data_IF_011247475999
#
_entry.id   IF_011247475999
#
_cell.length_a   1.000
_cell.length_b   1.000
_cell.length_c   1.000
_cell.angle_alpha   90.00
_cell.angle_beta   90.00
_cell.angle_gamma   90.00
#
_symmetry.space_group_name_H-M   'P 1'
#
loop_
_entity.id
_entity.type
_entity.pdbx_description
1 polymer ?
#
# COMPACT_ATOMS: atom_id res chain seq x y z
N UNK A 1 5.30 -9.62 4.28
CA UNK A 1 5.20 -11.64 3.93
C UNK A 1 4.30 -11.30 2.39
N UNK A 2 4.75 -11.75 1.23
CA UNK A 2 4.12 -12.00 0.09
C UNK A 2 2.95 -12.68 0.22
N UNK A 3 3.16 -13.96 1.33
CA UNK A 3 1.97 -15.05 1.57
C UNK A 3 0.64 -13.87 2.40
N UNK A 4 -0.11 -13.72 2.53
CA UNK A 4 -1.49 -13.37 3.59
C UNK A 4 -1.84 -14.41 4.46
N UNK A 5 -1.54 -16.04 4.55
CA UNK A 5 -1.09 -17.01 5.17
C UNK A 5 -0.64 -16.89 6.68
N UNK A 6 0.77 -16.70 6.55
CA UNK A 6 1.69 -16.32 7.21
C UNK A 6 2.37 -17.72 7.13
N UNK A 7 1.95 -18.57 6.57
CA UNK A 7 2.71 -19.93 6.17
C UNK A 7 4.07 -19.68 5.65
N UNK A 8 5.03 -19.57 5.79
CA UNK A 8 6.70 -19.81 5.41
C UNK A 8 6.84 -20.27 4.53
N UNK A 9 6.29 -21.80 4.79
CA UNK A 9 6.74 -23.11 3.79
C UNK A 9 5.39 -24.07 3.66
N UNK A 10 5.11 -24.14 2.50
CA UNK A 10 4.05 -25.23 2.37
C UNK A 10 2.77 -25.14 1.46
N UNK A 11 2.19 -23.84 1.61
CA UNK A 11 0.99 -23.79 1.00
C UNK A 11 0.86 -21.86 0.59
N UNK A 12 1.83 -21.45 0.41
CA UNK A 12 2.05 -19.89 -0.20
C UNK A 12 0.67 -19.52 -0.69
N UNK A 13 -0.75 -18.82 -0.67
CA UNK A 13 -1.26 -18.20 -2.04
C UNK A 13 -0.34 -16.86 -1.97
N UNK A 14 -0.16 -16.43 -3.28
CA UNK A 14 -0.31 -15.14 -3.55
C UNK A 14 -1.19 -14.00 -3.11
N UNK A 15 -0.61 -12.75 -2.39
CA UNK A 15 -1.43 -12.04 -1.85
C UNK A 15 -2.16 -11.42 -2.73
N UNK A 16 -3.55 -11.22 -2.80
CA UNK A 16 -4.57 -10.70 -3.90
C UNK A 16 -4.67 -9.15 -3.32
N UNK A 17 -5.14 -8.20 -4.01
CA UNK A 17 -5.43 -6.59 -3.91
C UNK A 17 -6.40 -6.53 -2.80
N UNK A 18 -7.76 -7.17 -2.63
CA UNK A 18 -8.32 -7.50 -1.62
C UNK A 18 -7.53 -7.93 -0.07
N UNK A 19 -6.64 -8.77 0.12
CA UNK A 19 -5.67 -9.27 1.09
C UNK A 19 -4.55 -7.96 1.50
N UNK A 20 -4.10 -7.07 0.24
CA UNK A 20 -3.69 -5.90 0.75
C UNK A 20 -4.19 -5.12 1.31
N UNK A 21 -5.82 -4.77 0.97
CA UNK A 21 -6.39 -3.61 1.56
C UNK A 21 -6.62 -4.19 3.22
N UNK A 22 -7.25 -5.17 3.53
CA UNK A 22 -7.06 -6.02 4.39
C UNK A 22 -6.02 -5.70 5.25
N UNK A 23 -4.76 -5.91 5.24
CA UNK A 23 -3.82 -5.94 5.53
C UNK A 23 -3.52 -4.36 6.13
N UNK A 24 -3.53 -3.25 4.78
CA UNK A 24 -3.32 -1.82 5.31
C UNK A 24 -4.31 -1.71 6.01
N UNK A 25 -5.42 -2.04 5.90
CA UNK A 25 -6.17 -1.52 7.23
C UNK A 25 -5.49 -1.99 8.75
N UNK A 26 -5.38 -3.12 9.29
CA UNK A 26 -4.97 -3.90 9.87
C UNK A 26 -3.59 -3.07 10.49
N UNK A 27 -2.50 -2.57 9.47
CA UNK A 27 -1.19 -2.08 9.76
C UNK A 27 -2.17 -0.48 10.54
N UNK A 28 -2.55 0.12 9.79
CA UNK A 28 -3.06 1.26 10.52
C UNK A 28 -3.70 0.81 11.54
N UNK A 29 -4.48 0.25 11.96
CA UNK A 29 -5.00 0.61 12.95
C UNK A 29 -4.12 0.31 14.37
N UNK A 30 -3.35 -0.89 13.64
CA UNK A 30 -1.72 -0.64 14.70
C UNK A 30 -0.78 0.36 15.06
N UNK A 31 -0.79 0.87 13.71
CA UNK A 31 0.21 2.36 14.12
C UNK A 31 -0.72 3.43 14.72
N UNK A 32 -2.04 3.60 14.76
CA UNK A 32 -2.95 4.50 15.59
C UNK A 32 -2.80 4.10 16.80
N UNK A 33 -2.88 2.83 17.30
CA UNK A 33 -2.61 2.29 18.71
C UNK A 33 -1.15 2.08 19.59
N UNK A 34 -0.38 2.61 18.53
CA UNK A 34 1.16 2.67 18.70
C UNK A 34 1.38 4.33 18.87
N UNK A 35 0.73 4.82 18.24
CA UNK A 35 1.50 6.35 17.90
C UNK A 35 1.64 7.16 19.40
N UNK A 36 0.32 6.62 20.54
CA UNK A 36 0.60 7.53 22.38
C UNK A 36 1.82 7.19 22.74
N UNK A 37 2.46 6.04 22.56
CA UNK A 37 3.27 5.19 23.13
C UNK A 37 4.69 5.41 22.88
N UNK A 38 4.54 5.75 21.44
CA UNK A 38 5.96 6.61 20.36
C UNK A 38 6.91 7.58 21.20
N UNK A 39 8.28 7.45 21.49
CA UNK A 39 8.76 8.33 22.13
C UNK A 39 8.72 9.55 21.46
N UNK A 40 9.52 10.57 21.98
CA UNK A 40 9.41 11.96 21.48
C UNK A 40 10.36 12.96 21.55
N UNK A 41 11.57 12.10 22.25
CA UNK A 41 12.96 12.75 23.39
C UNK A 41 13.75 13.38 22.65
N UNK A 42 13.97 13.09 21.19
CA UNK A 42 15.39 13.74 19.80
C UNK A 42 13.82 13.93 18.98
N UNK A 43 14.51 15.17 18.37
CA UNK A 43 14.28 15.78 17.24
C UNK A 43 13.76 14.27 15.91
N UNK A 44 14.47 13.78 15.98
CA UNK A 44 14.19 12.70 15.06
C UNK A 44 12.97 12.09 15.33
N UNK A 45 12.99 11.36 16.93
CA UNK A 45 11.91 11.05 17.37
C UNK A 45 9.94 11.87 16.66
N UNK A 46 10.46 12.68 17.39
CA UNK A 46 9.33 14.02 17.16
C UNK A 46 8.98 14.24 15.35
N UNK A 47 10.06 13.81 15.07
CA UNK A 47 9.44 13.96 14.10
C UNK A 47 8.90 12.70 12.69
N UNK A 48 9.25 11.77 13.24
CA UNK A 48 8.37 10.56 13.28
C UNK A 48 6.88 10.32 13.53
N UNK A 49 6.83 10.89 14.86
CA UNK A 49 5.66 11.04 15.75
C UNK A 49 4.86 11.53 14.96
N UNK A 50 5.14 12.97 14.24
CA UNK A 50 4.32 13.63 13.37
C UNK A 50 3.69 13.35 12.27
N UNK A 51 4.55 12.91 11.57
CA UNK A 51 4.61 12.70 10.17
C UNK A 51 3.56 10.66 10.41
N UNK A 52 3.80 9.94 11.12
CA UNK A 52 2.96 9.22 11.74
C UNK A 52 1.55 9.37 12.17
N UNK A 53 1.25 10.73 12.54
CA UNK A 53 0.16 11.51 13.03
C UNK A 53 -0.51 12.22 11.88
N UNK A 54 0.67 12.23 10.98
CA UNK A 54 -0.40 12.96 9.65
C UNK A 54 -1.16 11.94 8.81
N UNK A 55 -0.12 10.88 8.79
CA UNK A 55 -0.41 9.56 7.77
C UNK A 55 -1.67 8.96 8.04
N UNK A 56 -1.96 9.00 9.75
CA UNK A 56 -3.46 8.51 10.32
C UNK A 56 -4.74 9.83 10.44
N UNK A 57 -4.64 10.51 10.06
CA UNK A 57 -5.44 11.96 9.78
C UNK A 57 -5.56 12.03 8.47
N UNK A 58 -5.19 11.11 7.35
CA UNK A 58 -5.58 11.55 5.91
C UNK A 58 -6.48 10.25 5.66
N UNK A 59 -7.36 10.14 4.75
CA UNK A 59 -8.17 8.74 4.69
C UNK A 59 -7.36 7.85 3.89
N UNK A 60 -7.37 6.72 4.62
CA UNK A 60 -6.43 5.67 3.74
C UNK A 60 -7.11 5.14 2.57
N UNK A 61 -8.11 5.14 2.18
CA UNK A 61 -9.31 4.52 1.32
C UNK A 61 -8.94 6.03 -0.39
N UNK A 62 -8.45 6.91 0.31
CA UNK A 62 -8.25 8.13 -0.42
C UNK A 62 -6.46 7.97 -1.14
N UNK A 63 -5.83 7.01 -0.44
CA UNK A 63 -4.29 7.06 -0.95
C UNK A 63 -3.96 6.54 -2.06
N UNK A 64 -3.20 7.11 -3.26
CA UNK A 64 -3.33 6.73 -4.48
C UNK A 64 -1.95 5.88 -4.85
N UNK A 65 -2.43 4.57 -5.50
CA UNK A 65 -1.44 3.70 -5.72
C UNK A 65 -1.79 2.85 -7.26
N UNK A 66 -0.23 1.99 -7.23
CA UNK A 66 -0.29 1.79 -8.78
C UNK A 66 -0.25 0.51 -8.00
N UNK A 67 -1.54 -0.83 -9.15
CA UNK A 67 -1.21 -2.11 -8.64
C UNK A 67 -0.65 -2.37 -9.67
N UNK A 68 1.07 -3.41 -9.83
CA UNK A 68 1.54 -3.89 -11.05
C UNK A 68 1.39 -5.68 -10.62
N UNK A 69 0.76 -5.95 -12.01
CA UNK A 69 0.21 -7.60 -11.68
C UNK A 69 1.34 -8.15 -12.77
N UNK A 70 1.85 -9.35 -12.22
CA UNK A 70 2.80 -9.94 -13.36
C UNK A 70 3.55 -9.48 -14.35
N UNK A 71 4.19 -8.45 -14.15
CA UNK A 71 5.05 -7.65 -14.90
C UNK A 71 6.42 -8.19 -15.41
N UNK A 72 6.50 -7.97 -16.66
CA UNK A 72 7.54 -8.35 -17.39
C UNK A 72 7.04 -10.08 -18.08
N UNK A 73 5.90 -10.74 -18.40
CA UNK A 73 5.04 -11.76 -18.59
C UNK A 73 4.22 -11.06 -19.71
N UNK A 74 3.47 -12.13 -20.21
CA UNK A 74 2.28 -11.46 -21.52
C UNK A 74 1.15 -11.03 -20.66
N UNK A 75 0.96 -11.57 -20.03
CA UNK A 75 -0.10 -11.23 -18.76
C UNK A 75 0.37 -9.78 -18.02
N UNK A 76 1.38 -8.90 -18.39
CA UNK A 76 1.48 -7.88 -17.31
C UNK A 76 0.41 -6.80 -17.33
N UNK A 77 0.07 -6.47 -16.21
CA UNK A 77 -1.11 -5.38 -16.11
C UNK A 77 -0.50 -4.48 -15.02
N UNK A 78 -0.80 -3.17 -15.59
CA UNK A 78 -0.79 -1.60 -14.26
C UNK A 78 -2.49 -1.22 -14.09
N UNK A 79 -3.10 -0.88 -13.22
CA UNK A 79 -3.61 0.01 -13.10
C UNK A 79 -3.28 1.04 -11.67
N UNK A 80 -3.48 2.23 -12.46
CA UNK A 80 -3.89 3.13 -11.52
C UNK A 80 -5.35 3.60 -10.30
N UNK A 81 -5.38 2.95 -9.29
CA UNK A 81 -6.46 3.31 -8.10
C UNK A 81 -6.08 3.91 -6.88
N UNK A 82 -6.83 3.90 -5.91
CA UNK A 82 -7.02 4.42 -4.59
C UNK A 82 -6.88 2.81 -3.85
N UNK A 83 -6.36 3.09 -2.52
CA UNK A 83 -6.02 1.61 -1.64
C UNK A 83 -7.52 0.92 -1.31
N UNK A 84 -8.81 2.17 -0.96
CA UNK A 84 -9.92 1.74 -1.01
C UNK A 84 -10.30 0.71 -2.51
N UNK A 85 -10.26 1.44 -3.49
CA UNK A 85 -10.51 0.53 -4.54
C UNK A 85 -10.24 -0.71 -4.70
N UNK A 86 -9.05 -1.53 -3.97
CA UNK A 86 -8.37 -2.64 -4.62
C UNK A 86 -8.95 -3.36 -4.06
N UNK A 87 -9.81 -3.55 -3.23
CA UNK A 87 -10.76 -5.13 -3.02
C UNK A 87 -11.86 -5.05 -3.86
N UNK A 88 -11.65 -4.58 -5.39
CA UNK A 88 -12.60 -4.81 -6.46
C UNK A 88 -11.98 -4.87 -7.29
N UNK A 89 -10.22 -5.31 -7.23
CA UNK A 89 -9.53 -5.36 -8.20
C UNK A 89 -8.84 -7.44 -7.99
N UNK A 90 -9.47 -7.77 -9.15
CA UNK A 90 -8.77 -9.05 -9.36
C UNK A 90 -7.09 -9.34 -8.97
N UNK A 91 -6.34 -8.20 -9.66
CA UNK A 91 -4.57 -8.62 -9.43
C UNK A 91 -4.36 -9.73 -10.70
N UNK A 92 -3.42 -9.95 -10.45
CA UNK A 92 -2.57 -11.39 -11.02
C UNK A 92 -1.86 -12.57 -10.25
N UNK A 93 -0.82 -13.66 -10.79
CA UNK A 93 -0.50 -14.01 -9.86
C UNK A 93 0.51 -13.89 -8.84
N UNK A 94 1.36 -12.32 -9.46
CA UNK A 94 2.47 -11.85 -8.69
C UNK A 94 1.75 -10.54 -8.71
N UNK A 95 1.48 -9.36 -7.48
CA UNK A 95 0.93 -8.24 -7.61
C UNK A 95 2.07 -7.48 -6.40
N UNK A 96 2.38 -6.43 -7.14
CA UNK A 96 3.43 -5.41 -6.15
C UNK A 96 2.49 -3.74 -6.52
N UNK A 97 2.47 -3.14 -4.80
CA UNK A 97 1.92 -2.28 -4.99
C UNK A 97 3.07 -1.12 -5.42
N UNK A 98 2.56 0.34 -5.89
CA UNK A 98 3.57 1.13 -5.43
C UNK A 98 2.46 2.75 -4.97
N UNK A 99 3.08 3.07 -3.93
CA UNK A 99 2.97 4.43 -3.00
C UNK A 99 3.62 5.71 -3.70
N UNK A 100 3.16 6.41 -4.58
CA UNK A 100 3.61 7.94 -5.11
C UNK A 100 3.93 8.42 -3.68
N UNK A 101 5.45 9.50 -3.80
CA UNK A 101 5.01 10.60 -3.16
C UNK A 101 4.74 11.62 -3.87
N UNK A 102 5.13 12.56 -4.28
CA UNK A 102 4.81 14.12 -5.22
C UNK A 102 5.41 13.62 -6.26
N UNK A 103 4.66 13.45 -7.76
CA UNK A 103 4.93 13.23 -8.60
C UNK A 103 4.82 14.58 -9.66
N UNK A 104 5.98 14.84 -10.38
CA UNK A 104 5.64 15.09 -11.29
C UNK A 104 4.78 15.53 -12.35
N UNK A 105 4.89 16.50 -13.75
CA UNK A 105 3.53 16.36 -14.33
C UNK A 105 3.94 15.17 -15.24
N UNK A 106 5.24 14.74 -15.56
CA UNK A 106 5.23 13.91 -16.66
C UNK A 106 5.24 12.89 -15.70
N UNK A 107 5.33 11.99 -14.98
CA UNK A 107 4.62 10.60 -13.94
C UNK A 107 3.37 10.97 -13.57
N UNK A 108 2.49 11.88 -13.71
CA UNK A 108 0.64 11.95 -13.92
C UNK A 108 0.60 11.67 -14.77
N UNK A 109 1.05 12.30 -15.99
CA UNK A 109 0.92 12.33 -17.29
C UNK A 109 0.67 10.98 -17.83
N UNK A 110 2.35 9.68 -17.54
CA UNK A 110 2.25 8.54 -17.43
C UNK A 110 1.28 7.59 -16.65
N UNK A 111 0.99 8.00 -16.02
CA UNK A 111 -0.33 7.35 -14.86
C UNK A 111 -1.19 7.08 -14.97
N UNK A 112 -1.61 8.11 -16.22
CA UNK A 112 -3.37 8.38 -17.35
C UNK A 112 -3.41 7.66 -18.25
N UNK A 113 -2.25 6.62 -18.00
CA UNK A 113 -2.55 5.80 -19.25
C UNK A 113 -3.03 4.06 -19.18
N UNK A 114 -2.90 4.23 -17.27
CA UNK A 114 -3.30 2.87 -16.82
C UNK A 114 -4.29 2.86 -16.14
N UNK A 115 -5.70 4.50 -16.14
CA UNK A 115 -6.60 4.32 -15.42
C UNK A 115 -7.96 3.52 -15.69
#
# INVERSE_FOLDING_TARGET
>A
DLDPTGEGIGHQVPMKPSDALVSLRLMRDKLGEALDEMPQETALEAMRHEACAALLGRSLDEVPVVLCADMGTDDERMVTTTVGALGGIVGGRLNSLVFQSTTSEVEEKALLRWQ
#
